data_IF_249345900476
#
_entry.id   IF_249345900476
#
_cell.length_a   1.000
_cell.length_b   1.000
_cell.length_c   1.000
_cell.angle_alpha   90.00
_cell.angle_beta   90.00
_cell.angle_gamma   90.00
#
_symmetry.space_group_name_H-M   'P 1'
#
loop_
_entity.id
_entity.type
_entity.pdbx_description
1 polymer ?
#
# COMPACT_ATOMS: atom_id res chain seq x y z
N UNK A 1 12.88 4.03 -21.53
CA UNK A 1 11.80 5.02 -21.78
C UNK A 1 9.99 4.89 -22.31
N UNK A 2 10.08 4.14 -23.51
CA UNK A 2 8.80 2.96 -23.82
C UNK A 2 8.21 2.67 -22.48
N UNK A 3 8.83 1.70 -21.52
CA UNK A 3 8.11 1.08 -20.47
C UNK A 3 6.99 2.23 -19.12
N UNK A 4 7.79 3.49 -19.05
CA UNK A 4 7.52 4.35 -17.73
C UNK A 4 6.18 4.83 -18.71
N UNK A 5 6.26 5.06 -19.93
CA UNK A 5 4.61 5.50 -20.53
C UNK A 5 3.76 4.74 -20.72
N UNK A 6 3.31 3.97 -20.07
CA UNK A 6 2.64 2.25 -19.60
C UNK A 6 2.10 2.83 -18.56
N UNK A 7 2.60 3.23 -17.25
CA UNK A 7 2.40 2.81 -16.16
C UNK A 7 1.34 3.67 -15.89
N UNK A 8 0.09 3.44 -14.54
CA UNK A 8 -1.08 3.85 -13.99
C UNK A 8 -0.90 4.26 -12.87
N UNK A 9 -1.42 4.96 -12.14
CA UNK A 9 -1.52 5.53 -10.91
C UNK A 9 -2.05 4.48 -9.71
N UNK A 10 -3.09 3.42 -10.95
CA UNK A 10 -3.21 1.85 -9.92
C UNK A 10 -2.41 1.12 -9.91
N UNK A 11 -0.96 1.36 -10.57
CA UNK A 11 0.51 -0.06 -10.97
C UNK A 11 1.25 0.51 -8.83
N UNK A 12 0.89 -0.24 -8.17
CA UNK A 12 1.66 -0.16 -6.80
C UNK A 12 3.12 0.68 -6.73
N UNK A 13 4.32 0.32 -7.86
CA UNK A 13 4.89 0.91 -7.69
C UNK A 13 5.30 2.66 -8.02
N UNK A 14 4.61 2.49 -9.21
CA UNK A 14 4.40 4.07 -9.52
C UNK A 14 3.88 4.80 -8.77
N UNK A 15 2.36 4.60 -7.97
CA UNK A 15 1.97 5.14 -7.09
C UNK A 15 2.70 5.66 -6.03
N UNK A 16 3.38 4.64 -5.60
CA UNK A 16 4.24 4.85 -4.58
C UNK A 16 5.63 6.03 -4.27
N UNK A 17 6.50 6.07 -5.55
CA UNK A 17 6.73 6.86 -6.12
C UNK A 17 6.36 8.31 -6.20
N UNK A 18 4.75 8.00 -6.47
CA UNK A 18 3.78 9.38 -7.21
C UNK A 18 3.80 10.36 -5.30
N UNK A 19 3.36 9.35 -4.80
CA UNK A 19 3.04 9.61 -3.19
C UNK A 19 4.13 10.09 -2.30
N UNK A 20 5.77 9.50 -2.34
CA UNK A 20 6.84 9.67 -1.67
C UNK A 20 7.18 11.15 -1.39
N UNK A 21 7.26 11.74 -0.75
CA UNK A 21 7.98 12.67 0.14
C UNK A 21 7.20 14.12 -0.01
N UNK A 22 6.48 14.04 -0.74
CA UNK A 22 5.17 15.15 -0.81
C UNK A 22 3.49 14.63 -0.63
N UNK A 23 3.27 15.07 0.60
CA UNK A 23 1.92 15.16 1.39
C UNK A 23 0.77 15.50 0.17
N UNK A 24 1.34 16.66 -0.17
CA UNK A 24 0.26 17.20 -1.13
C UNK A 24 -0.61 16.17 -2.06
N UNK A 25 -0.30 15.28 -3.44
CA UNK A 25 -0.84 14.21 -3.37
C UNK A 25 -1.91 13.70 -3.18
N UNK A 26 -1.19 13.10 -2.09
CA UNK A 26 -2.47 12.37 -0.81
C UNK A 26 -3.42 12.51 -0.40
N UNK A 27 -3.00 13.73 -0.34
CA UNK A 27 -4.02 14.73 0.47
C UNK A 27 -5.07 14.71 -0.18
N UNK A 28 -4.94 14.98 -1.74
CA UNK A 28 -5.84 15.29 -2.76
C UNK A 28 -7.14 13.92 -2.49
N UNK A 29 -6.13 13.06 -2.85
CA UNK A 29 -7.03 11.97 -3.08
C UNK A 29 -7.97 11.45 -1.98
N UNK A 30 -7.36 11.57 -0.26
CA UNK A 30 -7.88 11.15 0.89
C UNK A 30 -9.23 12.84 1.00
N UNK A 31 -9.06 13.52 0.78
CA UNK A 31 -9.88 14.37 0.92
C UNK A 31 -10.97 14.16 0.05
N UNK A 32 -10.65 13.30 -1.62
CA UNK A 32 -11.92 12.94 -1.97
C UNK A 32 -12.34 11.85 -1.47
N UNK A 33 -11.69 10.84 -1.29
CA UNK A 33 -11.95 9.16 -0.97
C UNK A 33 -12.77 9.29 0.63
N UNK A 34 -12.33 10.01 1.40
CA UNK A 34 -13.49 10.27 2.88
C UNK A 34 -14.03 11.84 3.10
N UNK A 35 -14.06 11.99 2.10
CA UNK A 35 -15.04 12.97 1.53
C UNK A 35 -15.38 14.31 3.37
N UNK A 36 -13.74 14.49 2.90
CA UNK A 36 -13.36 15.27 3.89
C UNK A 36 -12.17 16.78 3.40
N UNK A 37 -12.99 17.59 2.85
CA UNK A 37 -12.26 18.65 2.03
C UNK A 37 -11.34 19.30 2.90
N UNK A 38 -11.23 19.45 4.37
CA UNK A 38 -10.59 20.52 5.27
C UNK A 38 -9.24 19.74 6.32
N UNK A 39 -9.58 18.02 5.32
CA UNK A 39 -8.80 17.27 5.64
C UNK A 39 -6.47 17.94 5.26
N UNK A 40 -6.26 17.73 6.26
CA UNK A 40 -4.46 18.32 6.41
C UNK A 40 -3.68 17.05 6.46
N UNK A 41 -3.00 16.64 5.49
CA UNK A 41 -1.68 15.42 5.62
C UNK A 41 -0.42 16.37 6.47
N UNK A 42 -0.40 15.93 7.36
CA UNK A 42 1.36 16.31 7.73
C UNK A 42 2.55 15.55 7.39
N UNK A 43 2.19 14.16 7.48
CA UNK A 43 3.25 13.17 7.18
C UNK A 43 2.70 12.40 6.66
N UNK A 44 3.58 11.77 4.99
CA UNK A 44 3.04 10.92 4.56
C UNK A 44 4.63 9.80 4.06
N UNK A 45 4.60 8.87 4.50
CA UNK A 45 5.46 7.18 4.07
C UNK A 45 4.71 6.29 3.69
N UNK A 46 5.86 5.56 2.43
CA UNK A 46 4.99 4.50 1.91
C UNK A 46 6.56 3.60 2.14
N UNK A 47 5.59 2.27 1.73
CA UNK A 47 6.55 0.82 2.25
C UNK A 47 6.91 0.62 3.42
N UNK A 48 5.36 0.82 4.27
CA UNK A 48 5.95 1.29 5.91
C UNK A 48 6.08 -0.61 6.23
N UNK A 49 7.02 -0.78 6.90
CA UNK A 49 7.03 -1.93 6.96
C UNK A 49 6.75 -1.91 8.98
N UNK A 50 5.39 -3.10 9.10
CA UNK A 50 4.81 -3.11 10.62
C UNK A 50 5.26 -4.46 10.92
N UNK A 51 6.09 -4.53 12.01
CA UNK A 51 6.82 -5.86 12.07
C UNK A 51 5.64 -6.38 13.36
N UNK A 52 5.53 -7.64 13.11
CA UNK A 52 5.24 -8.67 14.17
C UNK A 52 6.28 -9.45 14.33
N UNK A 53 6.51 -9.62 16.29
CA UNK A 53 7.75 -10.58 16.08
C UNK A 53 7.24 -11.53 16.42
N UNK A 54 5.85 -12.16 16.21
CA UNK A 54 5.95 -13.77 16.71
C UNK A 54 4.68 -14.31 15.75
N UNK A 55 3.99 -13.22 14.33
CA UNK A 55 3.43 -13.51 13.27
C UNK A 55 3.61 -12.85 12.08
N UNK A 56 3.13 -13.13 10.75
CA UNK A 56 2.68 -12.39 9.75
C UNK A 56 3.19 -10.93 9.84
N UNK A 57 4.00 -10.23 9.71
CA UNK A 57 4.37 -8.55 9.28
C UNK A 57 3.51 -8.10 7.91
N UNK A 58 3.22 -7.07 8.17
CA UNK A 58 2.57 -6.41 7.00
C UNK A 58 3.83 -5.16 6.26
N UNK A 59 3.44 -4.70 5.03
CA UNK A 59 4.22 -3.81 4.53
C UNK A 59 3.06 -2.84 3.65
N UNK A 60 2.37 -1.78 4.41
CA UNK A 60 1.46 -0.87 3.87
C UNK A 60 2.06 0.06 2.79
N UNK A 61 1.32 0.39 1.55
CA UNK A 61 2.07 1.02 0.58
C UNK A 61 2.04 2.45 0.87
N UNK A 62 0.72 2.53 1.30
CA UNK A 62 1.38 3.97 1.80
C UNK A 62 0.45 4.67 3.12
N UNK A 63 1.23 5.57 4.29
CA UNK A 63 0.74 5.84 5.29
C UNK A 63 0.77 7.04 5.77
N UNK A 64 -0.44 7.89 5.66
CA UNK A 64 -0.38 9.34 5.87
C UNK A 64 -0.93 9.54 7.35
N UNK A 65 -0.63 10.36 7.95
CA UNK A 65 -0.79 10.99 9.15
C UNK A 65 -1.79 12.43 9.09
N UNK A 66 -2.50 12.51 9.45
CA UNK A 66 -3.55 14.09 8.88
C UNK A 66 -3.12 15.32 10.80
N UNK A 67 -3.77 16.34 10.44
CA UNK A 67 -2.98 17.11 11.12
C UNK A 67 -4.32 17.29 12.97
N UNK A 68 -5.24 15.83 12.39
CA UNK A 68 -5.62 15.63 13.99
C UNK A 68 -4.97 14.43 14.71
N UNK A 69 -4.23 13.95 13.63
CA UNK A 69 -3.97 12.65 14.65
C UNK A 69 -4.07 11.01 13.43
N UNK A 70 -5.15 11.44 12.89
CA UNK A 70 -5.90 9.56 12.26
C UNK A 70 -4.36 9.51 11.42
N UNK A 71 -4.68 8.25 11.47
CA UNK A 71 -3.64 7.08 10.66
C UNK A 71 -4.48 6.67 9.22
N UNK A 72 -4.24 7.20 8.26
CA UNK A 72 -4.34 6.38 7.15
C UNK A 72 -3.53 5.35 6.37
N UNK A 73 -3.97 4.16 6.01
CA UNK A 73 -3.34 3.30 4.98
C UNK A 73 -4.16 3.29 4.08
N UNK A 74 -3.48 3.52 2.95
CA UNK A 74 -3.76 3.45 1.52
C UNK A 74 -2.99 2.22 0.38
N UNK A 75 -4.22 1.12 0.42
CA UNK A 75 -3.14 0.09 -0.46
C UNK A 75 -4.20 -0.07 -1.70
N UNK A 76 -2.98 -0.18 -3.02
CA UNK A 76 -3.63 -0.57 -4.20
C UNK A 76 -3.53 -1.96 -4.27
N UNK A 77 -4.64 -2.41 -5.33
CA UNK A 77 -4.87 -3.69 -5.45
C UNK A 77 -5.34 -3.80 -6.56
N UNK A 78 -4.51 -4.64 -7.76
CA UNK A 78 -4.70 -5.21 -9.07
C UNK A 78 -4.84 -6.12 -9.39
N UNK A 79 -5.37 -6.65 -8.28
CA UNK A 79 -5.98 -8.13 -7.88
C UNK A 79 -6.69 -8.57 -6.96
N UNK A 80 -7.73 -8.73 -7.03
CA UNK A 80 -8.86 -8.90 -6.62
C UNK A 80 -8.76 -9.88 -5.68
N UNK A 81 -7.44 -11.21 -5.10
CA UNK A 81 -7.22 -11.48 -4.17
C UNK A 81 -6.31 -10.63 -3.02
N UNK A 82 -5.82 -9.66 -3.76
CA UNK A 82 -4.91 -9.00 -2.97
C UNK A 82 -5.99 -8.23 -1.64
N UNK A 83 -6.82 -8.01 -2.62
CA UNK A 83 -7.87 -6.96 -1.79
C UNK A 83 -9.34 -7.84 -0.75
N UNK A 84 -8.78 -8.88 -0.08
CA UNK A 84 -9.34 -9.85 0.59
C UNK A 84 -9.67 -9.08 1.68
N UNK A 85 -11.28 -9.19 2.61
CA UNK A 85 -11.63 -8.95 3.70
C UNK A 85 -10.90 -9.21 4.68
N UNK A 86 -10.40 -10.09 4.83
CA UNK A 86 -9.63 -10.56 6.17
C UNK A 86 -8.17 -10.21 5.84
N UNK A 87 -7.24 -9.47 4.87
CA UNK A 87 -6.20 -8.75 4.40
C UNK A 87 -6.67 -7.39 5.46
N UNK A 88 -8.10 -6.46 4.84
CA UNK A 88 -8.38 -5.41 5.44
C UNK A 88 -8.36 -4.92 6.48
N UNK A 89 -8.90 -6.27 7.24
CA UNK A 89 -9.12 -6.51 9.10
C UNK A 89 -7.79 -7.12 9.47
N UNK A 90 -6.68 -7.50 9.14
CA UNK A 90 -5.46 -7.72 9.36
C UNK A 90 -4.70 -6.64 9.61
N UNK A 91 -4.90 -5.53 8.34
CA UNK A 91 -3.83 -4.76 8.39
C UNK A 91 -4.65 -3.67 9.25
N UNK A 92 -5.44 -3.31 9.75
CA UNK A 92 -6.29 -2.54 10.14
C UNK A 92 -6.05 -2.75 11.73
N UNK A 93 -5.80 -4.53 12.15
CA UNK A 93 -5.55 -4.64 13.41
C UNK A 93 -4.23 -4.52 14.04
N UNK A 94 -3.16 -5.08 13.17
CA UNK A 94 -1.48 -4.27 12.88
C UNK A 94 -1.44 -2.94 12.86
N UNK A 95 -2.30 -2.30 12.62
CA UNK A 95 -2.02 -0.57 12.42
C UNK A 95 -2.30 -0.17 14.20
N UNK A 96 -3.47 -0.65 14.64
CA UNK A 96 -3.59 -1.04 16.01
C UNK A 96 -2.76 -0.99 16.88
N UNK A 97 -2.21 -2.36 16.65
CA UNK A 97 -1.66 -2.81 18.12
C UNK A 97 -0.12 -1.97 18.06
N UNK A 98 0.26 -1.32 16.54
CA UNK A 98 1.71 -0.46 16.50
C UNK A 98 2.01 1.11 16.58
N UNK A 99 0.23 1.24 16.87
CA UNK A 99 0.35 2.85 17.49
C UNK A 99 0.25 2.92 18.81
N UNK A 100 0.05 2.03 19.97
CA UNK A 100 0.16 2.38 21.15
C UNK A 100 1.16 2.10 21.66
N UNK A 101 2.01 2.60 22.67
CA UNK A 101 3.10 2.71 22.99
C UNK A 101 2.90 1.70 24.38
N UNK A 102 3.83 0.46 25.10
CA UNK A 102 3.38 0.07 26.48
C UNK A 102 3.79 1.41 27.46
N UNK A 103 1.98 1.33 28.40
CA UNK A 103 1.86 2.30 29.10
C UNK A 103 0.63 3.08 28.78
N UNK A 104 0.73 3.37 27.35
CA UNK A 104 -0.45 4.08 27.44
C UNK A 104 -1.61 3.87 27.22
N UNK A 105 -3.23 4.60 27.04
CA UNK A 105 -4.27 4.14 27.18
C UNK A 105 -5.03 3.90 25.97
N UNK A 106 -5.92 2.99 25.98
CA UNK A 106 -6.57 2.23 24.67
C UNK A 106 -7.44 3.18 24.48
N UNK A 107 -7.84 4.95 24.97
CA UNK A 107 -8.66 5.52 24.85
C UNK A 107 -7.85 6.91 23.68
N UNK A 108 -6.40 6.65 23.81
CA UNK A 108 -5.40 7.51 23.35
C UNK A 108 -4.98 6.46 21.59
N UNK A 109 -5.84 5.87 21.46
CA UNK A 109 -5.77 5.27 20.00
C UNK A 109 -6.63 6.49 18.63
N UNK A 110 -5.73 6.88 17.96
CA UNK A 110 -6.02 7.62 17.34
C UNK A 110 -6.99 6.92 15.94
N UNK A 111 -7.99 7.29 15.37
CA UNK A 111 -9.06 6.76 14.22
C UNK A 111 -8.08 6.35 13.29
N UNK A 112 -8.67 5.40 13.01
CA UNK A 112 -7.55 4.69 11.67
C UNK A 112 -8.47 3.97 10.77
N UNK A 113 -8.00 4.37 9.49
CA UNK A 113 -8.74 4.02 8.18
C UNK A 113 -7.66 2.82 7.40
N UNK A 114 -7.90 2.18 6.72
CA UNK A 114 -8.18 1.31 5.80
C UNK A 114 -8.35 1.16 4.61
N UNK A 115 -7.99 2.01 3.03
CA UNK A 115 -8.25 2.59 1.91
C UNK A 115 -7.93 1.65 1.03
N UNK A 116 -8.29 0.73 0.50
CA UNK A 116 -8.15 -0.26 -0.35
C UNK A 116 -8.97 0.37 -1.77
N UNK A 117 -7.87 0.58 -2.98
CA UNK A 117 -7.97 1.30 -3.81
C UNK A 117 -8.03 -0.05 -4.81
N UNK A 118 -9.25 -0.45 -5.26
CA UNK A 118 -9.07 -2.10 -6.13
C UNK A 118 -9.52 -1.42 -8.00
N UNK A 119 -8.73 -2.26 -8.67
CA UNK A 119 -9.10 -2.00 -10.16
C UNK A 119 -10.03 -2.58 -10.71
N UNK A 120 -10.98 -3.43 -10.10
CA UNK A 120 -11.89 -3.83 -10.35
C UNK A 120 -13.22 -3.33 -9.21
N UNK A 121 -14.65 -3.56 -9.10
CA UNK A 121 -15.38 -3.67 -7.52
C UNK A 121 -15.26 -4.95 -7.20
N UNK A 122 -14.82 -5.24 -6.17
CA UNK A 122 -14.07 -6.50 -5.80
C UNK A 122 -15.60 -7.17 -4.50
N UNK A 123 -16.29 -5.95 -3.75
CA UNK A 123 -17.83 -5.85 -3.27
C UNK A 123 -18.80 -6.16 -4.41
N UNK A 124 -19.05 -5.73 -5.49
CA UNK A 124 -19.29 -6.36 -6.37
C UNK A 124 -21.05 -5.55 -6.71
N UNK A 125 -21.56 -4.10 -5.88
CA UNK A 125 -22.96 -3.63 -5.97
C UNK A 125 -22.63 -2.46 -6.70
N UNK A 126 -21.82 -2.19 -7.68
CA UNK A 126 -21.68 -1.27 -8.31
C UNK A 126 -21.62 0.31 -7.63
N UNK A 127 -20.79 0.35 -6.60
CA UNK A 127 -21.01 1.71 -5.52
C UNK A 127 -19.96 2.22 -6.26
N UNK A 128 -19.47 3.34 -6.25
CA UNK A 128 -17.93 3.97 -5.73
C UNK A 128 -16.91 3.66 -5.12
N UNK A 129 -17.76 3.56 -3.63
CA UNK A 129 -16.89 3.40 -2.25
C UNK A 129 -17.84 2.45 -1.72
N UNK A 130 -17.22 1.79 -0.52
CA UNK A 130 -17.62 1.08 0.29
C UNK A 130 -17.36 1.52 1.35
N UNK A 131 -17.75 1.70 2.38
CA UNK A 131 -17.65 2.49 4.31
C UNK A 131 -18.40 1.25 4.91
N UNK A 132 -16.72 0.38 6.16
CA UNK A 132 -17.26 -0.43 6.64
C UNK A 132 -16.79 -0.39 7.46
N UNK A 133 -17.74 -0.28 8.42
CA UNK A 133 -17.32 -0.17 10.26
C UNK A 133 -17.97 -1.06 10.85
N UNK A 134 -17.85 -1.20 12.49
CA UNK A 134 -18.34 -2.09 13.38
C UNK A 134 -19.81 -1.97 13.79
N UNK A 135 -20.77 -2.34 14.04
CA UNK A 135 -22.04 -2.17 14.45
C UNK A 135 -22.82 -3.12 15.40
N UNK A 136 -23.57 -2.68 16.27
CA UNK A 136 -23.97 -3.11 17.04
C UNK A 136 -25.56 -3.71 16.71
N UNK A 137 -25.91 -5.03 16.64
CA UNK A 137 -27.02 -5.58 16.23
C UNK A 137 -28.04 -5.35 16.77
N UNK A 138 -28.09 -5.46 18.13
CA UNK A 138 -28.89 -5.31 19.54
C UNK A 138 -29.91 -3.94 19.71
N UNK A 139 -29.34 -2.78 19.23
CA UNK A 139 -29.28 -1.27 19.06
C UNK A 139 -29.59 -0.80 18.10
N UNK A 140 -29.20 -1.59 17.04
CA UNK A 140 -29.13 -0.79 16.05
C UNK A 140 -28.41 0.54 14.98
N UNK A 141 -27.16 0.75 15.81
CA UNK A 141 -26.38 1.51 16.45
C UNK A 141 -25.11 1.44 15.55
N UNK A 142 -23.92 2.45 15.04
CA UNK A 142 -23.00 2.03 14.87
C UNK A 142 -22.10 2.18 16.03
N UNK A 143 -21.20 1.18 16.49
CA UNK A 143 -20.12 0.74 16.94
C UNK A 143 -19.29 1.79 17.64
N UNK A 144 -18.93 2.98 16.40
CA UNK A 144 -18.00 4.26 16.42
C UNK A 144 -16.65 4.02 17.59
N UNK A 145 -15.89 2.83 16.99
CA UNK A 145 -14.69 2.76 17.53
C UNK A 145 -13.35 3.59 17.27
N UNK A 146 -13.81 4.38 16.10
CA UNK A 146 -12.69 4.89 15.75
C UNK A 146 -11.88 4.33 14.28
N UNK A 147 -12.41 2.92 14.36
CA UNK A 147 -11.52 1.76 13.02
C UNK A 147 -12.57 1.71 11.70
N UNK A 148 -12.15 2.32 10.19
CA UNK A 148 -12.88 2.24 9.27
C UNK A 148 -11.77 1.55 8.48
N UNK A 149 -12.72 0.84 7.18
CA UNK A 149 -12.13 0.47 5.65
C UNK A 149 -12.68 0.63 4.85
N UNK A 150 -12.01 1.15 4.36
CA UNK A 150 -13.28 1.55 2.81
C UNK A 150 -12.08 0.99 1.42
N UNK A 151 -13.50 0.36 0.59
CA UNK A 151 -13.18 0.15 -0.75
C UNK A 151 -13.35 0.86 -1.89
N UNK A 152 -12.49 1.52 -2.55
CA UNK A 152 -12.64 2.31 -3.74
C UNK A 152 -12.52 1.65 -5.18
N UNK A 153 -13.65 1.18 -5.52
CA UNK A 153 -13.84 0.99 -7.05
C UNK A 153 -13.48 1.49 -7.84
N UNK A 154 -11.68 1.09 -8.36
CA UNK A 154 -11.22 1.85 -9.60
C UNK A 154 -11.80 1.47 -10.97
N UNK A 155 -13.01 0.75 -11.64
CA UNK A 155 -13.52 1.08 -12.36
C UNK A 155 -14.56 1.62 -12.38
N UNK A 156 -14.90 2.11 -11.34
CA UNK A 156 -16.43 3.31 -11.28
C UNK A 156 -15.97 5.17 -12.31
N UNK A 157 -16.41 4.88 -13.04
CA UNK A 157 -16.79 6.40 -13.95
C UNK A 157 -17.95 6.94 -13.97
N UNK A 158 -17.79 8.24 -13.27
CA UNK A 158 -18.82 9.12 -13.42
C UNK A 158 -18.41 10.62 -13.40
N UNK A 159 -18.67 11.88 -14.17
CA UNK A 159 -18.40 13.47 -13.17
C UNK A 159 -18.55 13.62 -12.08
N UNK A 160 -18.74 12.73 -10.79
CA UNK A 160 -18.27 12.88 -9.38
C UNK A 160 -17.01 12.95 -9.11
N UNK A 161 -16.53 13.90 -7.90
CA UNK A 161 -15.18 13.55 -7.72
C UNK A 161 -14.38 11.96 -7.79
N UNK A 162 -15.00 11.34 -7.06
CA UNK A 162 -14.26 10.00 -6.91
C UNK A 162 -14.36 9.14 -8.45
N UNK A 163 -15.50 9.62 -9.32
CA UNK A 163 -15.48 9.01 -10.83
C UNK A 163 -14.13 9.18 -11.71
N UNK A 164 -14.31 10.89 -11.06
CA UNK A 164 -12.40 11.60 -12.47
C UNK A 164 -11.37 11.30 -11.77
N UNK A 165 -11.04 11.05 -9.76
CA UNK A 165 -10.08 9.92 -9.47
C UNK A 165 -9.52 8.92 -10.15
N UNK A 166 -10.57 8.20 -10.14
CA UNK A 166 -10.42 6.60 -10.68
C UNK A 166 -10.41 6.44 -12.24
N UNK A 167 -10.69 7.65 -13.04
CA UNK A 167 -10.08 7.88 -14.38
C UNK A 167 -8.92 7.99 -14.37
N UNK A 168 -8.41 9.06 -13.28
CA UNK A 168 -6.92 9.27 -13.29
C UNK A 168 -6.09 8.37 -12.58
N UNK A 169 -6.65 7.81 -12.11
CA UNK A 169 -6.21 6.19 -11.33
C UNK A 169 -6.12 5.43 -13.01
N UNK A 170 -6.56 5.84 -13.46
CA UNK A 170 -6.75 4.78 -14.91
C UNK A 170 -5.67 5.17 -16.16
N UNK A 171 -5.41 6.47 -15.75
CA UNK A 171 -4.78 7.31 -17.08
C UNK A 171 -3.25 6.71 -16.84
N UNK A 172 -3.26 6.60 -18.57
CA UNK A 172 -1.54 6.36 -18.85
C UNK A 172 -0.56 7.53 -19.31
N UNK A 173 -1.73 8.92 -19.68
CA UNK A 173 -1.02 9.83 -20.53
C UNK A 173 -1.53 11.14 -19.24
N UNK A 174 -0.61 12.08 -18.93
CA UNK A 174 -0.69 13.22 -17.62
C UNK A 174 -1.50 14.30 -18.01
N UNK A 175 -1.64 14.73 -19.35
CA UNK A 175 -2.61 15.22 -20.39
C UNK A 175 -4.17 14.85 -20.50
N UNK A 176 -4.55 13.37 -20.11
CA UNK A 176 -5.84 13.03 -20.28
C UNK A 176 -6.49 13.04 -18.75
N UNK A 177 -5.97 13.40 -17.54
CA UNK A 177 -6.08 13.84 -16.55
C UNK A 177 -7.14 14.68 -15.80
N UNK A 178 -7.95 14.70 -14.77
CA UNK A 178 -8.92 15.83 -14.35
C UNK A 178 -8.42 16.64 -13.66
N UNK A 179 -7.53 15.88 -12.51
CA UNK A 179 -6.80 16.82 -11.04
C UNK A 179 -5.08 16.92 -11.97
N UNK A 180 -5.08 18.33 -12.10
CA UNK A 180 -4.04 19.03 -12.48
C UNK A 180 -2.93 18.35 -11.51
N UNK A 181 -2.87 18.51 -10.19
CA UNK A 181 -1.97 18.16 -9.44
C UNK A 181 -1.35 16.80 -9.28
N UNK A 182 -1.96 15.97 -10.01
CA UNK A 182 -1.92 14.54 -9.96
C UNK A 182 -0.93 14.35 -11.70
N UNK A 183 -1.65 15.31 -12.44
CA UNK A 183 -1.14 15.26 -13.98
C UNK A 183 0.16 15.35 -13.72
N UNK A 184 0.42 16.75 -13.34
CA UNK A 184 1.68 17.51 -12.80
C UNK A 184 2.75 16.19 -12.18
N UNK A 185 2.51 15.47 -11.33
CA UNK A 185 3.25 14.66 -10.71
C UNK A 185 3.39 13.57 -11.56
N UNK A 186 2.31 13.26 -12.40
CA UNK A 186 2.70 11.66 -13.04
C UNK A 186 3.55 12.33 -14.25
N UNK A 187 3.22 13.43 -15.07
CA UNK A 187 4.44 14.30 -16.08
C UNK A 187 5.88 14.29 -14.96
N UNK A 188 5.70 14.95 -14.36
CA UNK A 188 7.06 14.51 -13.99
C UNK A 188 7.95 13.02 -13.86
N UNK A 189 7.73 12.18 -13.52
CA UNK A 189 8.10 10.92 -13.42
C UNK A 189 8.40 10.29 -14.93
N UNK A 190 7.27 10.87 -15.70
CA UNK A 190 7.18 10.08 -17.20
C UNK A 190 7.62 10.59 -18.24
N UNK A 191 8.07 12.19 -18.20
CA UNK A 191 8.45 13.25 -19.09
C UNK A 191 10.25 13.84 -18.77
N UNK A 192 9.87 14.24 -17.72
CA UNK A 192 11.33 15.09 -17.08
C UNK A 192 12.51 13.88 -17.08
N UNK A 193 13.90 14.50 -17.11
CA UNK A 193 14.81 13.23 -17.57
C UNK A 193 14.85 12.93 -16.04
N UNK A 194 14.98 13.68 -14.58
CA UNK A 194 15.20 13.57 -12.94
C UNK A 194 13.91 12.79 -13.37
N UNK A 195 13.20 12.95 -13.46
CA UNK A 195 11.78 11.83 -12.45
C UNK A 195 11.97 10.58 -13.50
N UNK A 196 12.51 10.58 -14.58
CA UNK A 196 12.91 9.18 -15.15
C UNK A 196 13.33 8.66 -14.78
N UNK A 197 14.59 9.30 -14.15
CA UNK A 197 15.92 8.34 -14.21
C UNK A 197 15.58 8.81 -12.05
N UNK A 198 14.85 9.18 -11.28
CA UNK A 198 14.81 8.71 -9.99
C UNK A 198 13.65 6.99 -10.69
N UNK A 199 12.61 7.17 -11.16
CA UNK A 199 11.97 6.08 -11.29
C UNK A 199 12.68 4.58 -11.85
N UNK A 200 13.79 5.10 -12.96
CA UNK A 200 14.24 3.89 -13.97
C UNK A 200 14.83 2.96 -12.47
N UNK A 201 15.23 3.75 -11.49
CA UNK A 201 16.26 3.57 -10.18
C UNK A 201 14.98 2.76 -9.34
N UNK A 202 14.20 3.25 -8.89
CA UNK A 202 13.34 2.49 -7.91
C UNK A 202 12.70 1.06 -8.51
N UNK A 203 12.62 1.26 -9.75
CA UNK A 203 12.04 -0.21 -10.23
C UNK A 203 13.55 -1.00 -10.78
N UNK A 204 14.49 -0.58 -11.07
CA UNK A 204 15.47 -1.65 -10.83
C UNK A 204 16.01 -2.09 -9.26
N UNK A 205 15.71 -1.67 -8.41
CA UNK A 205 16.12 -1.64 -6.65
C UNK A 205 14.69 -2.94 -6.55
N UNK A 206 13.28 -2.38 -6.72
CA UNK A 206 11.98 -3.31 -6.48
C UNK A 206 12.55 -4.72 -7.45
N UNK A 207 12.86 -4.81 -8.43
CA UNK A 207 13.01 -6.01 -9.27
C UNK A 207 14.37 -6.68 -9.11
N UNK A 208 15.51 -6.06 -8.34
CA UNK A 208 16.37 -6.85 -7.61
C UNK A 208 15.87 -7.24 -6.48
N UNK A 209 14.97 -6.69 -5.31
CA UNK A 209 14.29 -7.01 -3.90
C UNK A 209 13.40 -8.50 -4.46
N UNK A 210 12.45 -7.83 -5.40
CA UNK A 210 11.67 -9.28 -5.57
C UNK A 210 12.49 -10.61 -5.85
N UNK A 211 13.57 -10.36 -6.78
CA UNK A 211 14.85 -11.45 -7.10
C UNK A 211 15.43 -11.69 -5.66
N UNK A 212 15.71 -11.23 -5.03
CA UNK A 212 16.16 -11.37 -3.18
C UNK A 212 15.53 -11.85 -2.73
N UNK A 213 13.89 -11.23 -2.83
CA UNK A 213 13.00 -12.10 -1.94
C UNK A 213 12.58 -13.50 -2.36
N UNK A 214 12.33 -13.54 -3.84
CA UNK A 214 12.22 -14.74 -4.34
C UNK A 214 13.21 -16.25 -3.98
N UNK A 215 14.93 -15.83 -3.93
CA UNK A 215 16.15 -16.35 -3.42
C UNK A 215 15.98 -17.26 -2.22
N UNK A 216 15.55 -16.28 -1.25
CA UNK A 216 15.39 -16.62 -0.18
C UNK A 216 14.06 -17.36 0.32
N UNK A 217 13.35 -17.62 -0.47
CA UNK A 217 11.93 -18.25 -0.38
C UNK A 217 12.06 -19.68 -0.94
N UNK A 218 13.40 -20.00 -2.11
CA UNK A 218 14.14 -21.09 -2.84
C UNK A 218 14.92 -21.26 -1.49
N UNK A 219 15.45 -20.75 -1.13
CA UNK A 219 16.57 -21.28 0.53
C UNK A 219 15.85 -21.73 1.32
N UNK A 220 14.72 -21.09 1.70
CA UNK A 220 13.75 -21.55 3.18
C UNK A 220 13.26 -23.36 2.74
N UNK A 221 13.09 -23.32 1.41
CA UNK A 221 12.55 -24.82 1.19
C UNK A 221 13.57 -25.69 0.89
N UNK A 222 14.98 -25.72 0.46
CA UNK A 222 15.90 -26.21 0.37
C UNK A 222 16.16 -26.70 1.24
N UNK A 223 16.40 -25.72 2.59
CA UNK A 223 17.25 -26.08 3.77
C UNK A 223 15.76 -27.19 4.63
N UNK A 224 14.22 -26.87 4.22
CA UNK A 224 13.34 -27.67 5.13
C UNK A 224 13.67 -28.90 4.29
N UNK A 225 14.02 -29.05 2.97
CA UNK A 225 14.02 -30.47 2.61
C UNK A 225 15.28 -31.24 3.29
N UNK A 226 16.09 -30.39 3.60
CA UNK A 226 17.57 -31.04 4.11
C UNK A 226 18.37 -31.93 3.14
N UNK A 227 18.53 -32.04 2.14
CA UNK A 227 19.43 -33.09 1.31
C UNK A 227 20.27 -32.47 0.68
N UNK A 228 20.18 -31.04 0.54
CA UNK A 228 21.55 -30.65 0.23
C UNK A 228 22.29 -29.68 1.44
N UNK A 229 23.62 -30.00 1.10
CA UNK A 229 24.32 -28.57 2.31
C UNK A 229 24.40 -27.05 2.10
N UNK A 230 24.77 -26.57 3.08
CA UNK A 230 24.66 -24.76 2.88
C UNK A 230 25.28 -24.45 2.48
N UNK A 231 26.42 -24.62 1.62
CA UNK A 231 27.29 -24.24 0.71
C UNK A 231 26.61 -24.49 -0.67
N UNK A 232 26.23 -26.06 -1.10
CA UNK A 232 25.49 -26.00 -2.07
C UNK A 232 23.92 -25.45 -2.51
N UNK A 233 23.11 -24.86 -1.72
CA UNK A 233 22.18 -23.93 -1.34
C UNK A 233 22.63 -22.82 -1.46
N UNK A 234 23.91 -22.09 -1.11
CA UNK A 234 23.78 -20.63 -1.25
C UNK A 234 24.60 -20.99 -2.83
N UNK A 235 25.21 -21.84 -3.40
CA UNK A 235 25.14 -21.82 -5.12
C UNK A 235 24.78 -21.80 -5.77
N UNK A 236 22.88 -22.89 -5.44
CA UNK A 236 22.38 -23.00 -6.42
C UNK A 236 21.36 -21.70 -6.39
N UNK A 237 21.04 -20.64 -5.24
CA UNK A 237 20.21 -19.72 -4.95
C UNK A 237 20.80 -18.54 -5.34
N UNK A 238 22.22 -18.62 -5.35
CA UNK A 238 22.93 -17.02 -5.53
C UNK A 238 23.15 -16.21 -4.47
N UNK A 239 22.96 -17.22 -3.34
CA UNK A 239 23.29 -16.12 -1.93
C UNK A 239 24.73 -16.49 -1.46
N UNK A 240 25.07 -15.49 -0.32
CA UNK A 240 26.25 -15.92 0.09
C UNK A 240 26.13 -16.70 1.09
N UNK A 241 27.21 -17.69 1.58
CA UNK A 241 27.14 -18.59 3.13
C UNK A 241 26.60 -18.15 3.99
N UNK A 242 26.73 -16.99 4.62
CA UNK A 242 26.36 -16.26 5.39
C UNK A 242 25.20 -15.85 5.44
N UNK A 243 24.55 -15.54 4.50
CA UNK A 243 22.56 -15.11 4.55
C UNK A 243 22.09 -16.22 4.54
N UNK A 244 22.73 -17.17 4.20
CA UNK A 244 22.05 -19.27 4.05
C UNK A 244 22.06 -19.26 5.72
N UNK A 245 22.94 -19.42 6.05
CA UNK A 245 23.05 -19.35 7.52
C UNK A 245 21.92 -18.64 8.56
N UNK A 246 22.25 -17.15 8.35
CA UNK A 246 21.23 -16.66 9.07
C UNK A 246 19.66 -16.81 8.69
N UNK A 247 19.23 -17.53 7.42
CA UNK A 247 18.09 -18.09 7.14
C UNK A 247 17.83 -19.45 7.95
N UNK A 248 18.79 -19.95 7.94
CA UNK A 248 18.73 -20.87 8.85
C UNK A 248 18.22 -20.88 10.08
N UNK A 249 19.12 -19.54 10.73
CA UNK A 249 18.73 -19.57 12.00
C UNK A 249 17.60 -18.92 12.75
N UNK A 250 16.45 -18.81 11.52
CA UNK A 250 15.48 -17.78 11.62
C UNK A 250 15.71 -16.30 11.75
N UNK A 251 16.48 -15.84 11.48
CA UNK A 251 17.59 -14.39 11.07
C UNK A 251 16.93 -13.54 10.11
N UNK A 252 16.37 -12.50 10.14
CA UNK A 252 16.33 -11.76 8.57
C UNK A 252 17.68 -11.75 8.03
N UNK A 253 17.95 -12.16 6.52
CA UNK A 253 19.10 -12.43 5.55
C UNK A 253 18.79 -10.44 4.86
#
# INVERSE_FOLDING_TARGET
>A
MQRLRGFRLLDDDFLTKCFEGDPKYIQLVLRIVLEMPDLVVVDVRTQVFVENLLNRSVRLDVLATDSTGRKINVEIQRSDKGAGRKRARYNSSMMDANLLRKGEKFDELPETYVVFITEHDVIGKGRPLYHISRYIFDTNESFNDGSHILYVNGAYRDETPIGKLMHDFSCTAPDDMYYGELAERVRFFKESEEGVEIMCRAMEDMRNQTLREGMIEVAKKLLTDGTLTLEKIAECVGLSLDEVKKIQAGQSA
#
